data_IF_017795529746
#
_entry.id   IF_017795529746
#
_cell.length_a   1.000
_cell.length_b   1.000
_cell.length_c   1.000
_cell.angle_alpha   90.00
_cell.angle_beta   90.00
_cell.angle_gamma   90.00
#
_symmetry.space_group_name_H-M   'P 1'
#
loop_
_entity.id
_entity.type
_entity.pdbx_description
1 polymer ?
#
# COMPACT_ATOMS: atom_id res chain seq x y z
N UNK A 1 25.48 -45.03 71.65
CA UNK A 1 26.11 -43.70 70.30
C UNK A 1 25.44 -44.23 69.29
N UNK A 2 24.37 -43.66 68.66
CA UNK A 2 24.33 -43.73 67.82
C UNK A 2 23.28 -42.41 66.93
N UNK A 3 23.07 -41.48 67.59
CA UNK A 3 22.18 -40.55 67.50
C UNK A 3 22.98 -39.21 66.83
N UNK A 4 24.38 -39.60 66.62
CA UNK A 4 25.05 -37.99 66.03
C UNK A 4 24.93 -37.35 63.97
N UNK A 5 24.38 -39.19 63.53
CA UNK A 5 24.59 -39.32 62.17
C UNK A 5 23.16 -38.69 61.41
N UNK A 6 22.00 -39.03 61.96
CA UNK A 6 20.54 -38.31 61.30
C UNK A 6 20.54 -36.93 61.51
N UNK A 7 20.89 -36.05 62.28
CA UNK A 7 20.54 -34.83 62.64
C UNK A 7 21.55 -33.79 61.25
N UNK A 8 23.00 -34.20 60.83
CA UNK A 8 23.40 -33.69 59.69
C UNK A 8 23.13 -33.94 58.36
N UNK A 9 21.95 -35.06 58.13
CA UNK A 9 21.60 -35.29 56.64
C UNK A 9 20.50 -34.71 56.80
N UNK A 10 19.56 -34.53 57.87
CA UNK A 10 18.16 -33.73 57.72
C UNK A 10 18.51 -32.22 57.66
N UNK A 11 19.99 -31.30 58.38
CA UNK A 11 20.23 -30.14 57.74
C UNK A 11 20.86 -30.05 56.26
N UNK A 12 20.98 -30.57 55.75
CA UNK A 12 21.80 -30.79 54.16
C UNK A 12 20.65 -30.66 53.35
N UNK A 13 19.19 -31.68 53.62
CA UNK A 13 17.99 -31.73 52.56
C UNK A 13 17.17 -30.42 52.65
N UNK A 14 17.66 -29.92 54.24
CA UNK A 14 16.92 -28.44 54.02
C UNK A 14 17.32 -27.16 53.33
N UNK A 15 18.16 -27.14 53.38
CA UNK A 15 19.35 -25.57 52.26
C UNK A 15 19.40 -25.86 51.27
N UNK A 16 19.19 -27.97 50.35
CA UNK A 16 19.20 -27.86 48.82
C UNK A 16 17.63 -27.47 48.79
N UNK A 17 16.92 -27.65 49.42
CA UNK A 17 15.60 -27.05 48.31
C UNK A 17 15.04 -25.46 48.79
N UNK A 18 16.00 -24.55 49.30
CA UNK A 18 15.83 -23.24 49.61
C UNK A 18 16.39 -22.89 48.05
N UNK A 19 17.58 -23.40 48.25
CA UNK A 19 18.25 -22.60 46.92
C UNK A 19 17.84 -22.90 45.26
N UNK A 20 17.18 -23.97 45.40
CA UNK A 20 16.36 -23.90 43.56
C UNK A 20 15.20 -22.99 43.21
N UNK A 21 14.52 -23.05 44.91
CA UNK A 21 13.16 -21.69 44.63
C UNK A 21 13.91 -20.53 44.11
N UNK A 22 15.08 -20.30 45.10
CA UNK A 22 15.37 -18.80 44.98
C UNK A 22 15.82 -18.49 43.19
N UNK A 23 16.56 -19.45 42.94
CA UNK A 23 17.31 -19.30 41.31
C UNK A 23 15.99 -19.46 40.43
N UNK A 24 15.00 -20.29 40.78
CA UNK A 24 13.47 -20.22 39.46
C UNK A 24 12.88 -18.98 39.73
N UNK A 25 12.58 -18.55 40.80
CA UNK A 25 12.17 -16.61 41.03
C UNK A 25 12.80 -16.15 40.48
N UNK A 26 14.19 -15.89 40.34
CA UNK A 26 15.23 -15.13 39.59
C UNK A 26 15.37 -15.35 38.29
N UNK A 27 14.99 -16.54 37.27
CA UNK A 27 14.98 -16.60 36.16
C UNK A 27 13.60 -16.17 35.47
N UNK A 28 12.62 -16.03 36.37
CA UNK A 28 11.36 -15.92 35.91
C UNK A 28 11.22 -14.58 36.06
N UNK A 29 11.76 -13.93 36.65
CA UNK A 29 11.68 -12.10 36.56
C UNK A 29 12.47 -12.09 36.00
N UNK A 30 13.93 -12.02 35.22
CA UNK A 30 14.91 -11.73 34.35
C UNK A 30 14.13 -12.12 33.27
N UNK A 31 13.12 -13.51 32.90
CA UNK A 31 12.71 -13.90 31.88
C UNK A 31 11.50 -12.63 31.68
N UNK A 32 10.67 -12.14 32.71
CA UNK A 32 9.75 -11.38 32.21
C UNK A 32 9.80 -10.40 31.88
N UNK A 33 11.14 -9.35 32.01
CA UNK A 33 11.83 -8.17 32.09
C UNK A 33 12.48 -8.05 30.61
N UNK A 34 12.97 -9.33 30.54
CA UNK A 34 13.60 -9.63 28.72
C UNK A 34 12.08 -9.53 28.09
N UNK A 35 10.88 -10.43 28.25
CA UNK A 35 10.21 -10.59 27.48
C UNK A 35 9.53 -8.99 27.65
N UNK A 36 9.20 -8.33 28.57
CA UNK A 36 8.90 -7.17 28.31
C UNK A 36 9.56 -6.19 27.69
N UNK A 37 10.98 -5.69 27.70
CA UNK A 37 12.06 -5.20 26.94
C UNK A 37 11.86 -5.65 25.59
N UNK A 38 11.71 -6.69 25.17
CA UNK A 38 11.76 -6.69 23.83
C UNK A 38 10.13 -6.76 22.91
N UNK A 39 8.98 -6.72 23.85
CA UNK A 39 7.71 -6.50 23.63
C UNK A 39 7.79 -4.88 23.67
N UNK A 40 8.17 -4.21 24.30
CA UNK A 40 8.06 -3.34 24.30
C UNK A 40 8.92 -2.44 23.12
N UNK A 41 10.01 -2.40 23.11
CA UNK A 41 10.65 -2.46 21.66
C UNK A 41 10.31 -2.63 19.82
N UNK A 42 9.68 -3.59 20.52
CA UNK A 42 8.84 -4.17 19.01
C UNK A 42 7.66 -3.07 19.30
N UNK A 43 6.89 -3.11 20.03
CA UNK A 43 5.54 -1.86 20.00
C UNK A 43 5.89 -0.93 19.58
N UNK A 44 6.88 0.16 20.03
CA UNK A 44 7.83 1.23 19.87
C UNK A 44 8.00 1.96 18.11
N UNK A 45 8.68 -0.02 17.85
CA UNK A 45 9.06 0.78 16.22
C UNK A 45 7.99 0.35 14.67
N UNK A 46 6.54 -0.15 15.68
CA UNK A 46 5.62 -0.56 15.45
C UNK A 46 4.92 0.79 15.31
N UNK A 47 4.98 1.53 16.23
CA UNK A 47 4.10 2.91 16.81
C UNK A 47 4.61 3.99 15.56
N UNK A 48 6.16 3.89 15.80
CA UNK A 48 6.84 5.19 14.76
C UNK A 48 6.45 4.41 13.41
N UNK A 49 6.41 3.15 12.66
CA UNK A 49 6.20 2.74 11.52
C UNK A 49 4.47 3.46 11.50
N UNK A 50 3.75 2.93 11.70
CA UNK A 50 2.06 3.72 12.12
C UNK A 50 2.53 5.23 11.83
N UNK A 51 3.03 5.81 12.73
CA UNK A 51 3.01 7.46 12.86
C UNK A 51 3.76 8.01 11.54
N UNK A 52 4.82 7.28 11.13
CA UNK A 52 5.74 7.82 9.60
C UNK A 52 4.64 7.16 8.74
N UNK A 53 3.53 6.72 8.50
CA UNK A 53 3.03 5.96 7.11
C UNK A 53 1.64 7.40 7.58
N UNK A 54 1.25 7.27 8.77
CA UNK A 54 0.21 8.53 8.86
C UNK A 54 0.24 9.87 8.88
N UNK A 55 1.45 9.83 8.94
CA UNK A 55 2.05 11.50 9.00
C UNK A 55 1.68 12.48 8.24
N UNK A 56 0.74 13.47 8.34
CA UNK A 56 0.36 14.25 7.09
C UNK A 56 1.54 14.94 6.39
N UNK A 57 2.58 15.70 7.52
CA UNK A 57 4.22 16.32 7.04
C UNK A 57 4.66 14.66 5.62
N UNK A 58 4.78 13.36 5.93
CA UNK A 58 4.86 12.04 4.87
C UNK A 58 4.09 11.69 4.32
N UNK A 59 2.63 11.60 3.65
CA UNK A 59 1.72 11.49 2.94
C UNK A 59 1.89 12.84 1.59
N UNK A 60 2.58 13.48 1.92
CA UNK A 60 3.01 14.37 0.81
C UNK A 60 4.06 13.64 -0.13
N UNK A 61 4.96 12.91 0.71
CA UNK A 61 6.39 12.77 0.05
C UNK A 61 6.39 10.94 -0.34
N UNK A 62 5.35 10.00 0.83
CA UNK A 62 5.60 9.14 0.21
C UNK A 62 4.33 8.11 0.24
N UNK A 63 3.03 9.19 0.30
CA UNK A 63 1.57 9.04 -0.47
C UNK A 63 1.58 8.24 -1.73
N UNK A 64 0.45 7.64 -1.68
CA UNK A 64 -0.22 7.08 -3.26
C UNK A 64 -0.85 8.37 -3.82
N UNK A 65 -1.35 9.42 -3.14
CA UNK A 65 -2.32 10.35 -3.13
C UNK A 65 -1.85 11.70 -2.48
N UNK A 66 -1.90 12.61 -2.88
CA UNK A 66 -2.02 14.45 -2.44
C UNK A 66 -3.17 14.22 -1.64
N UNK A 67 -3.31 15.32 -0.83
CA UNK A 67 -4.80 16.20 -0.15
C UNK A 67 -5.47 16.36 -1.44
N UNK A 68 -4.99 17.29 -2.14
CA UNK A 68 -6.02 17.34 -3.24
C UNK A 68 -6.45 16.10 -4.43
N UNK A 69 -5.54 15.61 -4.49
CA UNK A 69 -5.95 14.23 -5.31
C UNK A 69 -7.36 13.83 -4.20
N UNK A 70 -7.06 13.35 -3.30
CA UNK A 70 -7.86 12.47 -2.28
C UNK A 70 -9.25 13.49 -2.38
N UNK A 71 -9.36 15.36 -2.46
CA UNK A 71 -10.50 15.43 -2.81
C UNK A 71 -10.54 15.56 -4.30
N UNK A 72 -10.27 15.47 -4.80
CA UNK A 72 -10.70 14.77 -6.29
C UNK A 72 -11.32 13.55 -6.54
N UNK A 73 -11.15 12.53 -5.96
CA UNK A 73 -11.25 11.34 -5.94
C UNK A 73 -12.93 10.98 -5.08
N UNK A 74 -13.00 11.78 -4.14
CA UNK A 74 -14.20 12.10 -3.55
C UNK A 74 -15.65 12.70 -4.00
N UNK A 75 -14.68 13.48 -5.06
CA UNK A 75 -16.29 14.37 -6.18
C UNK A 75 -16.40 13.47 -7.14
N UNK A 76 -15.39 12.48 -7.28
CA UNK A 76 -15.96 11.29 -8.61
C UNK A 76 -17.16 10.82 -8.66
N UNK A 77 -18.27 10.52 -7.81
CA UNK A 77 -19.19 10.33 -7.63
C UNK A 77 -20.50 10.73 -8.01
N UNK A 78 -19.81 12.45 -8.11
CA UNK A 78 -20.77 13.95 -8.18
C UNK A 78 -20.39 14.23 -9.65
N UNK A 79 -19.04 13.24 -10.28
CA UNK A 79 -18.41 13.85 -11.58
C UNK A 79 -18.70 13.01 -12.82
N UNK A 80 -18.37 11.89 -12.27
CA UNK A 80 -18.69 10.52 -12.85
C UNK A 80 -19.75 9.48 -13.32
N UNK A 81 -20.17 9.06 -14.43
CA UNK A 81 -21.53 8.22 -14.61
C UNK A 81 -21.04 7.34 -13.34
N UNK A 82 -22.09 6.46 -13.16
CA UNK A 82 -21.69 5.44 -12.08
C UNK A 82 -21.18 3.90 -12.77
N UNK A 83 -21.03 3.70 -13.75
CA UNK A 83 -20.78 2.81 -14.98
C UNK A 83 -19.48 3.43 -15.18
N UNK A 84 -18.58 4.37 -14.82
CA UNK A 84 -17.47 4.73 -15.92
C UNK A 84 -16.26 3.75 -15.38
N UNK A 85 -15.81 3.40 -15.97
CA UNK A 85 -14.07 2.46 -15.74
C UNK A 85 -13.20 3.25 -15.83
N UNK A 86 -12.29 3.42 -15.09
CA UNK A 86 -10.99 4.62 -14.96
C UNK A 86 -9.56 3.66 -15.48
N UNK A 87 -9.35 4.26 -16.26
CA UNK A 87 -7.13 3.60 -16.42
C UNK A 87 -6.56 4.49 -15.64
N UNK A 88 -5.69 4.12 -15.11
CA UNK A 88 -4.66 4.90 -14.17
C UNK A 88 -3.41 3.54 -13.35
N UNK A 89 -2.67 4.47 -12.96
CA UNK A 89 -1.19 3.54 -12.29
C UNK A 89 -1.73 3.07 -10.92
N UNK A 90 -1.73 1.67 -11.09
CA UNK A 90 -2.32 1.13 -9.71
C UNK A 90 -1.33 1.26 -8.53
N UNK A 91 -0.06 1.91 -8.76
CA UNK A 91 0.65 2.19 -7.26
C UNK A 91 0.49 3.38 -7.09
N UNK A 92 -0.18 4.56 -7.62
CA UNK A 92 -0.39 5.94 -7.74
C UNK A 92 -1.86 6.11 -7.18
N UNK A 93 -2.52 7.78 -7.17
CA UNK A 93 -3.54 7.89 -6.55
C UNK A 93 -4.75 6.76 -7.24
N UNK A 94 -4.69 6.71 -8.62
CA UNK A 94 -5.86 5.86 -9.18
C UNK A 94 -6.46 4.45 -8.29
N UNK A 95 -5.27 3.88 -7.46
CA UNK A 95 -5.65 2.69 -6.97
C UNK A 95 -6.61 3.13 -5.91
N UNK A 96 -7.03 4.70 -5.33
CA UNK A 96 -8.10 4.88 -4.68
C UNK A 96 -9.18 5.12 -5.39
N UNK A 97 -9.28 4.78 -6.89
CA UNK A 97 -10.93 4.81 -7.60
C UNK A 97 -11.63 3.98 -7.01
N UNK A 98 -11.98 3.32 -6.77
CA UNK A 98 -13.09 2.17 -6.19
C UNK A 98 -13.21 2.49 -4.75
N UNK A 99 -12.23 2.47 -3.95
CA UNK A 99 -12.35 2.59 -2.35
C UNK A 99 -12.74 4.25 -2.17
N UNK A 100 -12.39 4.36 -2.41
CA UNK A 100 -12.82 6.45 -2.35
C UNK A 100 -13.63 7.19 -3.24
N UNK A 101 -13.32 7.06 -4.63
CA UNK A 101 -13.96 7.45 -6.27
C UNK A 101 -14.81 6.49 -5.87
N UNK A 102 -15.18 5.38 -5.17
CA UNK A 102 -16.77 4.88 -5.51
C UNK A 102 -17.03 4.79 -7.26
N UNK A 103 -16.11 4.25 -8.36
CA UNK A 103 -16.08 4.06 -9.66
C UNK A 103 -14.75 3.23 -10.07
N UNK A 104 -15.19 2.28 -10.83
CA UNK A 104 -14.73 1.13 -11.14
C UNK A 104 -13.27 1.59 -11.49
N UNK A 105 -11.83 0.87 -11.43
CA UNK A 105 -10.61 1.10 -11.62
C UNK A 105 -10.50 -0.30 -12.52
N UNK A 106 -9.57 -0.02 -13.58
CA UNK A 106 -9.35 -0.72 -14.51
C UNK A 106 -8.12 -1.90 -13.76
N UNK A 107 -7.36 -1.30 -13.03
CA UNK A 107 -6.05 -1.68 -11.70
C UNK A 107 -6.56 -1.33 -10.38
N UNK A 108 -7.78 -2.20 -9.73
CA UNK A 108 -8.14 -1.78 -8.28
C UNK A 108 -6.99 -2.33 -7.61
N UNK A 109 -5.77 -2.68 -7.61
CA UNK A 109 -4.87 -3.24 -6.64
C UNK A 109 -3.51 -2.50 -7.03
N UNK A 110 -2.83 -2.85 -5.94
CA UNK A 110 -1.26 -2.25 -5.94
C UNK A 110 -0.35 -2.51 -7.24
N UNK A 111 -1.00 -3.90 -8.02
CA UNK A 111 -0.82 -4.12 -9.28
C UNK A 111 -1.30 -4.31 -10.43
N UNK A 112 -1.08 -3.79 -11.87
CA UNK A 112 -1.88 -4.55 -13.11
C UNK A 112 -2.28 -6.03 -12.78
N UNK A 113 -3.18 -6.88 -12.87
CA UNK A 113 -3.85 -7.78 -12.88
C UNK A 113 -5.00 -8.17 -13.63
N UNK A 114 -4.76 -8.18 -14.84
CA UNK A 114 -5.96 -8.67 -15.54
C UNK A 114 -6.13 -9.67 -16.45
N UNK A 115 -7.51 -10.23 -16.18
CA UNK A 115 -7.33 -11.84 -16.81
C UNK A 115 -7.33 -11.97 -18.27
N UNK A 116 -7.13 -10.96 -19.26
CA UNK A 116 -6.62 -10.97 -20.08
C UNK A 116 -4.69 -9.94 -19.97
N UNK A 117 -4.31 -10.95 -20.03
CA UNK A 117 -2.89 -10.56 -19.78
C UNK A 117 -2.42 -9.77 -21.19
N UNK A 118 -2.90 -10.16 -22.58
CA UNK A 118 -2.48 -9.43 -23.84
C UNK A 118 -3.02 -7.56 -23.56
N UNK A 119 -4.42 -7.65 -23.25
CA UNK A 119 -5.20 -5.94 -22.72
C UNK A 119 -4.62 -5.67 -21.59
N UNK A 120 -4.32 -6.24 -20.66
CA UNK A 120 -2.97 -5.52 -19.63
C UNK A 120 -1.62 -5.24 -20.37
N UNK A 121 -1.01 -5.95 -20.94
CA UNK A 121 0.25 -5.99 -21.48
C UNK A 121 0.37 -4.21 -22.67
N UNK A 122 -0.92 -4.26 -23.38
CA UNK A 122 -1.07 -2.68 -24.13
C UNK A 122 -1.43 -2.16 -23.51
N UNK A 123 -2.27 -1.68 -22.17
CA UNK A 123 -2.64 -0.71 -21.32
C UNK A 123 -1.27 -0.54 -20.66
N UNK A 124 -0.74 -1.65 -20.26
CA UNK A 124 0.87 -0.63 -19.23
C UNK A 124 1.87 -0.63 -19.97
N UNK A 125 2.03 -0.84 -21.09
CA UNK A 125 2.70 -0.51 -22.20
C UNK A 125 3.03 0.81 -23.19
N UNK A 126 1.96 0.57 -23.72
CA UNK A 126 1.34 1.46 -24.88
C UNK A 126 0.40 2.41 -25.16
N UNK A 127 -0.48 2.41 -23.99
CA UNK A 127 -1.55 3.28 -23.60
C UNK A 127 -1.12 4.89 -24.21
N UNK A 128 -0.27 5.22 -23.99
CA UNK A 128 0.70 6.88 -24.37
C UNK A 128 0.64 6.52 -25.65
N UNK A 129 0.68 5.50 -26.34
CA UNK A 129 0.21 5.41 -27.83
C UNK A 129 -0.96 5.69 -28.33
N UNK A 130 -1.52 5.86 -28.02
CA UNK A 130 -3.44 5.80 -27.87
C UNK A 130 -3.67 6.50 -29.14
N UNK A 131 -2.57 7.34 -29.38
CA UNK A 131 -3.26 8.03 -30.70
C UNK A 131 -2.93 7.40 -32.63
N UNK A 132 -1.71 6.52 -31.96
CA UNK A 132 -0.63 6.06 -33.44
C UNK A 132 -0.92 4.73 -33.09
N UNK A 133 -1.00 4.27 -32.36
CA UNK A 133 -1.23 2.62 -32.16
C UNK A 133 -3.06 2.27 -31.76
N UNK A 134 -3.20 1.70 -33.20
CA UNK A 134 -4.90 1.37 -33.35
C UNK A 134 -5.40 -0.01 -32.59
N UNK A 135 -4.45 -0.22 -31.83
CA UNK A 135 -4.38 -1.83 -30.86
C UNK A 135 -5.21 -1.09 -29.33
N UNK A 136 -4.33 0.02 -28.92
CA UNK A 136 -4.82 0.63 -27.65
C UNK A 136 -6.20 0.73 -27.83
N UNK A 137 -6.45 1.84 -28.80
CA UNK A 137 -8.11 2.22 -28.71
C UNK A 137 -9.06 0.60 -29.32
N UNK A 138 -8.57 -0.46 -29.62
CA UNK A 138 -9.32 -1.74 -29.64
C UNK A 138 -9.22 -2.18 -27.93
N UNK A 139 -8.16 -2.60 -27.20
CA UNK A 139 -8.29 -2.57 -26.29
C UNK A 139 -8.91 -1.72 -24.96
N UNK A 140 -8.93 -0.78 -25.03
CA UNK A 140 -9.70 0.81 -24.81
C UNK A 140 -11.61 0.30 -24.70
N UNK A 141 -11.88 -0.05 -26.13
CA UNK A 141 -13.24 0.07 -26.13
C UNK A 141 -13.98 -1.79 -25.74
N UNK A 142 -13.05 -2.52 -26.12
CA UNK A 142 -13.22 -4.04 -25.60
C UNK A 142 -13.56 -3.90 -24.01
N UNK A 143 -12.66 -3.26 -23.41
CA UNK A 143 -12.86 -3.19 -21.71
C UNK A 143 -13.66 -2.67 -21.16
N UNK A 144 -14.34 -1.55 -22.36
CA UNK A 144 -15.22 -0.40 -22.01
C UNK A 144 -14.54 0.56 -20.82
N UNK A 145 -13.11 1.33 -21.12
CA UNK A 145 -12.34 1.98 -20.60
C UNK A 145 -12.85 3.75 -20.82
N UNK A 146 -13.76 4.51 -20.02
CA UNK A 146 -13.97 5.44 -20.20
C UNK A 146 -13.15 6.69 -19.92
N UNK A 147 -12.46 6.18 -18.88
CA UNK A 147 -11.61 7.80 -18.34
C UNK A 147 -10.32 7.31 -17.90
N UNK A 148 -9.29 8.09 -17.56
CA UNK A 148 -8.13 8.18 -17.62
C UNK A 148 -7.35 9.25 -16.41
N UNK A 149 -6.99 8.45 -15.34
CA UNK A 149 -6.78 9.40 -14.30
C UNK A 149 -5.04 9.57 -14.63
N UNK A 150 -4.83 10.83 -14.83
CA UNK A 150 -3.13 10.90 -15.20
C UNK A 150 -2.75 11.30 -14.13
N UNK A 151 -1.49 10.96 -13.61
CA UNK A 151 -0.76 11.26 -12.63
C UNK A 151 0.81 11.84 -13.04
N UNK A 152 1.40 12.36 -12.12
CA UNK A 152 2.87 12.92 -12.68
C UNK A 152 3.61 11.46 -12.06
N UNK A 153 4.55 11.14 -12.83
CA UNK A 153 5.60 10.65 -12.53
C UNK A 153 6.73 10.85 -11.27
N UNK A 154 6.40 9.86 -10.52
CA UNK A 154 7.25 9.45 -9.30
C UNK A 154 8.12 8.55 -9.10
N UNK A 155 8.71 8.91 -7.79
CA UNK A 155 8.96 7.43 -6.91
C UNK A 155 7.85 6.59 -6.23
N UNK A 156 8.46 5.35 -6.67
CA UNK A 156 7.88 4.51 -5.60
C UNK A 156 9.00 3.47 -4.79
N UNK A 157 8.95 3.20 -3.78
CA UNK A 157 10.20 2.86 -2.92
C UNK A 157 11.59 3.31 -3.98
N UNK A 158 12.30 2.03 -4.46
CA UNK A 158 13.51 2.02 -5.50
C UNK A 158 13.35 2.54 -7.06
N UNK A 159 12.44 2.80 -7.32
CA UNK A 159 11.83 2.72 -8.59
C UNK A 159 11.28 3.67 -9.14
N UNK A 160 11.09 4.45 -10.61
CA UNK A 160 9.86 5.45 -11.02
C UNK A 160 8.90 4.38 -11.55
N UNK A 161 7.51 5.14 -11.04
CA UNK A 161 6.38 4.66 -11.81
C UNK A 161 6.34 3.93 -12.92
N UNK A 162 6.89 5.36 -13.88
CA UNK A 162 7.06 5.17 -15.65
C UNK A 162 8.07 3.56 -15.83
N UNK A 163 8.73 3.25 -15.19
CA UNK A 163 9.62 2.08 -15.24
C UNK A 163 9.09 0.97 -15.23
N UNK A 164 7.82 1.06 -14.52
CA UNK A 164 7.03 -0.48 -14.07
C UNK A 164 5.89 -0.07 -15.39
N UNK A 165 5.13 0.90 -15.66
CA UNK A 165 3.65 1.34 -16.44
C UNK A 165 4.01 2.26 -17.05
N UNK A 166 5.08 1.94 -18.15
CA UNK A 166 5.41 3.09 -19.21
C UNK A 166 4.07 4.28 -20.19
N UNK A 167 2.95 3.08 -20.64
CA UNK A 167 2.20 3.37 -21.39
C UNK A 167 1.13 4.27 -20.38
N UNK A 168 1.19 4.55 -19.01
CA UNK A 168 0.74 4.88 -18.33
C UNK A 168 1.05 6.18 -18.14
N UNK A 169 2.32 7.23 -18.93
CA UNK A 169 2.45 7.93 -18.41
C UNK A 169 3.24 9.06 -19.88
N UNK A 170 3.18 9.50 -19.96
CA UNK A 170 3.27 10.90 -20.67
C UNK A 170 2.66 10.75 -21.98
N UNK A 171 1.25 10.74 -21.83
CA UNK A 171 0.18 10.49 -22.82
C UNK A 171 -0.36 11.91 -22.86
N UNK A 172 -0.09 12.13 -24.35
CA UNK A 172 -0.64 13.55 -24.84
C UNK A 172 -1.83 13.32 -25.04
N UNK A 173 -2.56 14.46 -24.18
CA UNK A 173 -4.06 14.50 -23.74
C UNK A 173 -4.02 15.79 -24.45
N UNK A 174 -3.08 16.50 -25.26
CA UNK A 174 -3.91 17.41 -26.30
C UNK A 174 -5.62 17.77 -27.06
N UNK A 175 -5.45 16.28 -27.50
CA UNK A 175 -6.74 16.00 -28.24
C UNK A 175 -7.07 14.46 -28.15
N UNK A 176 -8.09 14.28 -28.33
CA UNK A 176 -8.95 13.07 -27.64
C UNK A 176 -9.15 13.00 -26.21
N UNK A 177 -9.11 13.91 -25.24
CA UNK A 177 -9.07 14.13 -23.99
C UNK A 177 -10.04 14.93 -23.42
N UNK A 178 -11.09 15.23 -22.78
CA UNK A 178 -11.57 15.66 -22.10
C UNK A 178 -11.37 16.02 -20.57
N UNK A 179 -10.61 17.15 -20.14
CA UNK A 179 -10.72 17.35 -18.34
C UNK A 179 -11.99 17.58 -18.16
N UNK A 180 -11.74 16.25 -17.13
CA UNK A 180 -13.04 16.64 -15.95
C UNK A 180 -13.33 17.24 -14.33
N UNK A 181 -11.75 16.59 -13.98
CA UNK A 181 -11.39 17.22 -12.77
C UNK A 181 -9.92 17.59 -12.12
N UNK A 182 -9.75 18.21 -11.94
CA UNK A 182 -8.14 18.54 -11.96
C UNK A 182 -8.11 18.06 -10.14
N UNK A 183 -7.05 17.35 -9.32
CA UNK A 183 -6.67 16.98 -8.43
C UNK A 183 -5.42 17.40 -8.07
N UNK A 184 -4.42 19.00 -8.55
CA UNK A 184 -3.30 19.43 -8.76
C UNK A 184 -2.34 18.58 -9.71
N UNK A 185 -1.87 17.61 -8.66
CA UNK A 185 -0.59 16.24 -9.56
C UNK A 185 -1.45 15.66 -10.08
N UNK A 186 -2.55 14.91 -10.19
CA UNK A 186 -3.11 14.11 -10.97
C UNK A 186 -4.34 15.20 -11.31
N UNK A 187 -4.61 14.34 -12.77
CA UNK A 187 -5.82 14.78 -13.67
C UNK A 187 -6.67 13.78 -13.89
N UNK A 188 -8.28 14.09 -14.06
CA UNK A 188 -9.36 13.35 -14.22
C UNK A 188 -9.41 13.20 -16.02
N UNK A 189 -9.58 12.94 -16.88
CA UNK A 189 -9.75 12.91 -18.09
C UNK A 189 -11.00 12.01 -18.52
N UNK A 190 -11.85 12.42 -19.45
CA UNK A 190 -12.40 10.96 -20.13
C UNK A 190 -12.12 11.54 -21.70
N UNK A 191 -12.19 9.73 -21.85
CA UNK A 191 -11.23 9.18 -23.51
C UNK A 191 -12.52 9.46 -24.46
N UNK A 192 -12.15 10.60 -25.55
CA UNK A 192 -12.63 10.35 -26.58
C UNK A 192 -11.99 10.05 -27.76
N UNK A 193 -10.74 9.76 -27.50
CA UNK A 193 -9.94 9.67 -28.99
C UNK A 193 -10.13 8.08 -29.48
N UNK A 194 -10.72 7.33 -29.10
CA UNK A 194 -11.45 6.03 -29.47
C UNK A 194 -12.59 5.96 -29.60
N UNK A 195 -13.53 6.42 -29.95
CA UNK A 195 -14.95 6.72 -30.16
C UNK A 195 -15.13 7.15 -31.48
#
# INVERSE_FOLDING_TARGET
PTRRSSDLQRVRSADEHHSSGSLWRIGAILGTWLLALTLGGAMDARIRAVDYVYDADHLGKAGMATSAELAMLRRMPETLPADALVLGDPIAGAAYTEVIGQRRAVFPQLYADLADAHAQEVLVQSFNQIHTNPEVCEVVRELGITHYYMDQDGWYYSFKRSERFPGLYNVDVSHGFELVDDGGTAKLYRITACG
#
